data_IF_066816214395
#
_entry.id   IF_066816214395
#
_cell.length_a   1.000
_cell.length_b   1.000
_cell.length_c   1.000
_cell.angle_alpha   90.00
_cell.angle_beta   90.00
_cell.angle_gamma   90.00
#
_symmetry.space_group_name_H-M   'P 1'
#
loop_
_entity.id
_entity.type
_entity.pdbx_description
1 polymer ?
#
# COMPACT_ATOMS: atom_id res chain seq x y z
N UNK A 1 23.04 4.61 -24.69
CA UNK A 1 21.71 5.07 -23.73
C UNK A 1 21.05 3.45 -23.24
N UNK A 2 21.47 3.11 -22.40
CA UNK A 2 20.98 1.73 -21.97
C UNK A 2 19.44 2.05 -22.24
N UNK A 3 18.34 1.30 -22.63
CA UNK A 3 16.95 1.35 -22.54
C UNK A 3 16.72 0.94 -21.16
N UNK A 4 16.10 1.90 -21.09
CA UNK A 4 15.14 1.26 -19.36
C UNK A 4 14.60 0.51 -19.29
N UNK A 5 14.88 -0.61 -18.68
CA UNK A 5 14.07 -1.82 -18.77
C UNK A 5 12.61 -1.48 -18.15
N UNK A 6 11.30 -2.38 -18.33
CA UNK A 6 10.00 -2.03 -18.07
C UNK A 6 9.91 -2.10 -16.81
N UNK A 7 10.89 -2.52 -15.80
CA UNK A 7 10.54 -2.06 -14.30
C UNK A 7 11.18 -0.72 -14.39
N UNK A 8 11.60 0.28 -14.57
CA UNK A 8 11.94 1.04 -14.16
C UNK A 8 11.32 1.86 -14.71
N UNK A 9 10.68 1.98 -16.09
CA UNK A 9 9.77 2.54 -16.36
C UNK A 9 8.51 2.68 -15.60
N UNK A 10 8.38 1.46 -15.32
CA UNK A 10 6.95 1.52 -14.60
C UNK A 10 7.21 1.89 -13.05
N UNK A 11 8.61 1.83 -12.84
CA UNK A 11 8.80 2.74 -11.03
C UNK A 11 8.78 4.03 -11.30
N UNK A 12 9.24 4.96 -12.45
CA UNK A 12 9.21 6.21 -12.82
C UNK A 12 7.63 6.61 -13.06
N UNK A 13 6.84 5.70 -13.45
CA UNK A 13 5.42 5.84 -13.81
C UNK A 13 4.99 5.78 -12.17
N UNK A 14 5.24 5.11 -11.12
CA UNK A 14 4.66 5.11 -10.13
C UNK A 14 5.10 6.53 -9.49
N UNK A 15 5.79 7.01 -9.47
CA UNK A 15 6.74 8.49 -8.97
C UNK A 15 6.32 9.26 -9.29
N UNK A 16 5.68 9.74 -10.53
CA UNK A 16 4.69 10.49 -10.72
C UNK A 16 3.14 10.24 -10.53
N UNK A 17 2.56 9.38 -10.34
CA UNK A 17 1.21 8.41 -9.86
C UNK A 17 1.10 8.77 -8.50
N UNK A 18 1.82 8.75 -7.46
CA UNK A 18 1.56 8.80 -6.06
C UNK A 18 1.72 9.88 -5.57
N UNK A 19 2.39 11.13 -6.02
CA UNK A 19 1.97 12.25 -5.59
C UNK A 19 0.62 13.06 -6.16
N UNK A 20 0.67 12.57 -7.87
CA UNK A 20 -0.75 13.43 -8.62
C UNK A 20 -1.84 12.55 -7.52
N UNK A 21 -2.31 11.79 -7.32
CA UNK A 21 -3.06 10.85 -6.82
C UNK A 21 -3.74 11.87 -5.32
N UNK A 22 -2.64 12.51 -4.48
CA UNK A 22 -2.74 12.88 -3.29
C UNK A 22 -3.54 14.46 -3.89
N UNK A 23 -3.14 14.88 -4.66
CA UNK A 23 -2.99 16.13 -5.06
C UNK A 23 -4.46 16.17 -5.54
N UNK A 24 -4.70 15.41 -6.73
CA UNK A 24 -6.30 14.96 -7.24
C UNK A 24 -7.33 15.04 -6.27
N UNK A 25 -6.95 14.22 -4.99
CA UNK A 25 -8.20 13.91 -4.12
C UNK A 25 -7.76 15.22 -3.45
N UNK A 26 -6.87 15.99 -3.41
CA UNK A 26 -7.19 16.78 -2.56
C UNK A 26 -8.05 18.41 -2.79
N UNK A 27 -7.53 18.21 -4.31
CA UNK A 27 -8.35 19.55 -5.33
C UNK A 27 -9.76 18.84 -5.32
N UNK A 28 -10.02 17.71 -4.87
CA UNK A 28 -11.54 17.06 -4.82
C UNK A 28 -12.08 16.65 -6.40
N UNK A 29 -11.03 16.73 -6.96
CA UNK A 29 -11.42 16.22 -8.53
C UNK A 29 -11.50 14.47 -8.68
N UNK A 30 -12.97 14.53 -8.41
CA UNK A 30 -13.20 12.62 -8.46
C UNK A 30 -12.55 12.04 -9.20
N UNK A 31 -13.25 12.38 -10.55
CA UNK A 31 -13.02 11.56 -11.49
C UNK A 31 -11.68 11.36 -11.95
N UNK A 32 -10.18 12.51 -12.34
CA UNK A 32 -9.00 12.23 -12.25
C UNK A 32 -8.50 11.30 -11.41
N UNK A 33 -9.18 11.84 -9.89
CA UNK A 33 -8.25 10.71 -8.71
C UNK A 33 -8.82 9.29 -9.17
N UNK A 34 -9.79 8.48 -9.83
CA UNK A 34 -10.42 7.05 -9.77
C UNK A 34 -9.01 6.87 -10.92
N UNK A 35 -9.32 7.59 -12.08
CA UNK A 35 -8.38 7.74 -13.32
C UNK A 35 -6.60 6.88 -12.81
N UNK A 36 -6.51 8.25 -11.90
CA UNK A 36 -5.20 7.75 -11.78
C UNK A 36 -4.64 7.41 -10.05
N UNK A 37 -5.64 6.57 -9.42
CA UNK A 37 -5.59 5.50 -8.74
C UNK A 37 -6.03 4.46 -9.21
N UNK A 38 -6.70 4.41 -9.99
CA UNK A 38 -6.72 2.98 -11.16
C UNK A 38 -5.52 2.16 -12.15
N UNK A 39 -4.77 3.06 -12.28
CA UNK A 39 -3.62 3.20 -13.34
C UNK A 39 -2.00 3.21 -12.24
N UNK A 40 -2.27 4.12 -10.67
CA UNK A 40 -1.24 3.55 -10.20
C UNK A 40 -1.36 1.94 -9.75
N UNK A 41 -2.53 1.74 -9.53
CA UNK A 41 -2.78 0.17 -9.23
C UNK A 41 -2.49 -0.89 -10.09
N UNK A 42 -2.93 -0.73 -11.30
CA UNK A 42 -2.53 -1.35 -12.57
C UNK A 42 -1.07 -1.40 -12.69
N UNK A 43 0.03 -0.49 -12.39
CA UNK A 43 1.32 -0.09 -12.57
C UNK A 43 1.88 -0.80 -11.30
N UNK A 44 1.22 -1.06 -10.01
CA UNK A 44 1.97 -1.86 -9.01
C UNK A 44 1.71 -2.99 -9.32
N UNK A 45 0.35 -3.70 -9.19
CA UNK A 45 0.65 -4.59 -10.12
C UNK A 45 1.39 -5.42 -11.14
N UNK A 46 1.76 -4.66 -12.02
CA UNK A 46 2.65 -5.03 -13.24
C UNK A 46 3.84 -4.93 -12.53
N UNK A 47 3.97 -4.32 -11.85
CA UNK A 47 5.63 -4.51 -10.72
C UNK A 47 5.37 -5.68 -10.56
N UNK A 48 4.83 -6.33 -9.94
CA UNK A 48 4.71 -7.53 -9.20
C UNK A 48 4.42 -8.69 -9.63
N UNK A 49 3.63 -8.53 -11.28
CA UNK A 49 4.13 -9.22 -11.77
C UNK A 49 5.65 -10.07 -12.73
N UNK A 50 6.31 -8.62 -12.97
CA UNK A 50 7.33 -8.76 -13.45
C UNK A 50 8.79 -9.62 -12.77
N UNK A 51 9.50 -9.99 -13.80
CA UNK A 51 10.72 -10.64 -13.48
C UNK A 51 11.33 -9.80 -12.24
N UNK A 52 12.08 -10.18 -12.01
CA UNK A 52 13.23 -9.45 -10.86
C UNK A 52 14.60 -8.74 -11.91
N UNK A 53 14.35 -7.52 -11.68
CA UNK A 53 15.44 -6.93 -13.23
C UNK A 53 16.73 -6.88 -11.85
N UNK A 54 17.58 -6.20 -12.39
CA UNK A 54 19.05 -5.14 -11.69
C UNK A 54 18.69 -4.22 -10.95
N UNK A 55 18.42 -4.46 -10.07
CA UNK A 55 18.25 -3.18 -8.98
C UNK A 55 18.62 -2.08 -9.50
N UNK A 56 17.65 -1.38 -9.47
CA UNK A 56 17.48 0.22 -9.76
C UNK A 56 18.44 1.10 -9.13
N UNK A 57 18.86 2.37 -10.04
CA UNK A 57 19.73 3.33 -8.92
C UNK A 57 18.94 3.81 -7.91
N UNK A 58 20.08 3.41 -7.01
CA UNK A 58 19.87 3.99 -5.29
C UNK A 58 18.45 5.22 -5.24
N UNK A 59 18.79 5.98 -5.70
CA UNK A 59 17.47 7.21 -5.97
C UNK A 59 16.12 6.98 -6.34
N UNK A 60 16.51 6.15 -7.28
CA UNK A 60 15.03 5.90 -7.73
C UNK A 60 14.53 4.59 -6.98
N UNK A 61 15.11 3.51 -6.37
CA UNK A 61 14.21 2.69 -5.62
C UNK A 61 13.73 3.61 -4.25
N UNK A 62 14.15 4.68 -3.93
CA UNK A 62 14.11 5.40 -2.36
C UNK A 62 12.38 6.46 -3.10
N UNK A 63 12.27 6.75 -4.61
CA UNK A 63 11.17 7.39 -5.25
C UNK A 63 10.36 6.47 -5.62
N UNK A 64 10.50 5.71 -5.95
CA UNK A 64 9.45 4.33 -5.66
C UNK A 64 9.05 3.63 -4.54
N UNK A 65 9.69 3.47 -3.13
CA UNK A 65 9.47 3.82 -2.08
C UNK A 65 8.54 4.44 -1.26
N UNK A 66 8.61 5.70 -1.68
CA UNK A 66 8.26 6.98 -1.31
C UNK A 66 6.20 6.82 -2.30
N UNK A 67 6.53 6.72 -3.27
CA UNK A 67 5.17 6.38 -4.39
C UNK A 67 4.21 5.20 -3.90
N UNK A 68 4.93 4.32 -3.70
CA UNK A 68 4.24 3.47 -2.92
C UNK A 68 3.50 3.42 -1.62
N UNK A 69 4.34 4.38 -0.88
CA UNK A 69 3.56 4.88 0.15
C UNK A 69 2.29 5.70 -0.01
N UNK A 70 2.80 6.61 -0.50
CA UNK A 70 1.89 7.83 -0.90
C UNK A 70 0.30 6.67 -1.53
N UNK A 71 0.46 6.36 -2.31
CA UNK A 71 -0.96 5.14 -3.22
C UNK A 71 -1.33 4.52 -1.68
N UNK A 72 -0.46 4.22 -0.78
CA UNK A 72 -1.48 3.39 0.07
C UNK A 72 -2.07 4.78 0.83
N UNK A 73 -1.39 5.60 1.04
CA UNK A 73 -1.81 6.81 1.98
C UNK A 73 -3.00 7.22 1.28
N UNK A 74 -3.11 7.43 -0.26
CA UNK A 74 -4.48 7.76 -1.08
C UNK A 74 -5.70 6.87 -0.35
N UNK A 75 -5.44 5.77 0.05
CA UNK A 75 -6.80 5.03 0.66
C UNK A 75 -8.01 5.84 1.75
N UNK A 76 -7.05 6.11 3.19
CA UNK A 76 -7.60 6.78 3.25
C UNK A 76 -7.92 8.49 3.35
N UNK A 77 -6.78 9.27 2.94
CA UNK A 77 -6.56 10.36 2.58
C UNK A 77 -7.69 10.72 1.02
N UNK A 78 -7.50 9.81 0.67
CA UNK A 78 -8.66 9.73 -0.72
C UNK A 78 -10.00 10.16 0.07
N UNK A 79 -10.53 9.33 0.89
CA UNK A 79 -11.84 8.75 1.27
C UNK A 79 -11.62 10.43 2.23
N UNK A 80 -10.85 10.38 2.93
CA UNK A 80 -11.12 11.76 3.48
C UNK A 80 -11.66 13.21 2.70
N UNK A 81 -10.75 13.41 1.86
CA UNK A 81 -10.66 14.59 1.40
C UNK A 81 -12.41 13.87 0.17
N UNK A 82 -12.63 13.19 -0.39
CA UNK A 82 -13.04 13.39 -1.57
C UNK A 82 -15.11 13.15 -0.76
N UNK A 83 -14.87 12.02 0.38
CA UNK A 83 -15.58 11.40 0.89
C UNK A 83 -15.86 11.69 2.44
N UNK A 84 -15.67 13.58 3.02
CA UNK A 84 -15.83 13.41 4.61
C UNK A 84 -17.02 12.78 5.18
N UNK A 85 -18.07 12.67 4.79
CA UNK A 85 -18.90 12.13 5.48
C UNK A 85 -18.86 10.35 6.08
N UNK A 86 -18.10 10.21 5.38
CA UNK A 86 -17.70 8.90 6.02
C UNK A 86 -17.01 9.10 7.41
N UNK A 87 -16.35 9.91 7.78
CA UNK A 87 -15.52 9.72 9.09
C UNK A 87 -17.05 10.38 10.26
N UNK A 88 -18.14 10.54 9.76
CA UNK A 88 -20.27 10.22 10.60
C UNK A 88 -20.87 9.12 10.57
N UNK A 89 -20.42 8.50 9.56
CA UNK A 89 -21.45 7.58 9.06
C UNK A 89 -20.49 5.93 8.87
N UNK A 90 -19.62 6.19 8.58
CA UNK A 90 -18.60 4.83 8.84
C UNK A 90 -17.03 4.89 9.66
N UNK A 91 -17.09 5.65 10.88
CA UNK A 91 -15.85 5.76 11.55
C UNK A 91 -14.64 4.85 11.96
N UNK A 92 -15.64 3.58 12.51
CA UNK A 92 -14.68 2.21 12.54
C UNK A 92 -14.22 1.86 11.23
N UNK A 93 -14.84 1.88 10.41
CA UNK A 93 -14.06 1.00 9.13
C UNK A 93 -13.00 1.98 8.36
N UNK A 94 -12.79 3.55 8.55
CA UNK A 94 -12.52 4.22 8.45
C UNK A 94 -10.78 4.53 9.17
N UNK A 95 -11.44 4.28 10.44
CA UNK A 95 -10.29 4.24 11.47
C UNK A 95 -9.46 3.01 11.84
N UNK A 96 -10.17 2.00 11.51
CA UNK A 96 -9.64 0.62 11.61
C UNK A 96 -8.20 0.36 9.78
N UNK A 97 -9.17 0.96 8.83
CA UNK A 97 -8.22 1.34 8.07
C UNK A 97 -6.76 2.12 7.68
N UNK A 98 -6.98 3.38 9.11
CA UNK A 98 -6.09 4.10 8.90
C UNK A 98 -4.56 3.19 9.64
N UNK A 99 -5.36 2.79 10.47
CA UNK A 99 -4.87 1.83 12.28
C UNK A 99 -4.13 0.44 11.32
N UNK A 100 -5.11 -0.22 10.43
CA UNK A 100 -3.88 -1.19 10.04
C UNK A 100 -3.19 -0.93 8.88
N UNK A 101 -3.04 0.14 8.51
CA UNK A 101 -1.95 0.83 7.39
C UNK A 101 -0.42 1.64 8.33
N UNK A 102 -0.89 1.88 9.51
CA UNK A 102 -0.31 2.71 10.51
C UNK A 102 0.58 2.12 11.05
N UNK A 103 0.01 1.18 12.24
CA UNK A 103 0.47 0.73 12.97
C UNK A 103 1.56 -0.44 13.06
N UNK A 104 1.62 -1.15 12.07
CA UNK A 104 2.54 -1.99 11.55
C UNK A 104 3.84 -1.50 11.04
N UNK A 105 3.63 -0.15 10.45
CA UNK A 105 4.55 0.82 9.83
C UNK A 105 5.60 1.43 10.64
N UNK A 106 4.93 1.86 11.77
CA UNK A 106 4.82 2.47 13.36
C UNK A 106 5.99 1.21 14.12
N UNK A 107 5.40 -0.02 14.29
CA UNK A 107 5.63 -0.84 15.05
C UNK A 107 7.18 -1.14 14.56
N UNK A 108 7.37 -1.37 13.23
CA UNK A 108 8.56 -1.74 12.57
C UNK A 108 9.56 -0.33 12.53
N UNK A 109 9.10 0.38 12.32
CA UNK A 109 10.15 1.44 12.49
C UNK A 109 10.69 1.94 13.67
N UNK A 110 10.11 1.58 14.77
CA UNK A 110 10.04 1.87 16.43
C UNK A 110 11.47 0.50 16.37
N UNK A 111 10.77 -0.68 16.29
CA UNK A 111 11.94 -1.88 16.59
C UNK A 111 13.12 -1.96 15.82
N UNK A 112 13.16 -1.55 14.07
CA UNK A 112 14.13 -1.63 13.58
C UNK A 112 14.80 -0.16 13.24
N UNK A 113 14.27 1.06 14.07
CA UNK A 113 15.12 2.54 13.34
C UNK A 113 14.57 2.60 12.03
N UNK A 114 14.07 1.68 10.84
CA UNK A 114 13.36 1.55 9.65
C UNK A 114 12.03 1.21 9.17
N UNK A 115 11.98 1.51 8.06
CA UNK A 115 10.54 1.06 7.33
C UNK A 115 11.02 -0.50 7.15
N UNK A 116 10.88 -1.59 7.32
CA UNK A 116 10.80 -3.47 6.49
C UNK A 116 9.90 -3.35 5.77
N UNK A 117 10.36 -3.48 4.47
CA UNK A 117 9.32 -3.86 3.02
C UNK A 117 9.10 -5.57 3.30
N UNK A 118 8.24 -6.09 3.92
CA UNK A 118 7.42 -6.98 4.52
C UNK A 118 6.66 -7.05 2.73
N UNK A 119 6.70 -7.68 2.27
CA UNK A 119 5.11 -8.17 1.59
C UNK A 119 4.75 -9.51 1.41
N UNK A 120 3.80 -9.93 2.43
CA UNK A 120 3.11 -10.95 2.62
C UNK A 120 2.16 -11.22 2.30
N UNK A 121 1.85 -11.89 1.45
CA UNK A 121 0.65 -12.55 0.85
C UNK A 121 -0.67 -11.73 0.82
N UNK A 122 -1.14 -11.98 2.41
CA UNK A 122 -2.09 -11.39 2.56
C UNK A 122 -2.06 -9.74 2.60
N UNK A 123 -0.97 -9.32 3.14
CA UNK A 123 -0.53 -7.72 2.89
C UNK A 123 -0.85 -6.98 1.22
N UNK A 124 -0.29 -7.91 0.49
CA UNK A 124 -0.69 -7.27 -0.85
C UNK A 124 -1.94 -7.53 -0.93
N UNK A 125 -2.31 -8.75 -1.27
CA UNK A 125 -3.97 -8.89 -1.41
C UNK A 125 -5.09 -8.14 -0.47
N UNK A 126 -4.70 -7.70 0.94
CA UNK A 126 -5.63 -6.49 1.75
C UNK A 126 -5.37 -5.17 0.82
N UNK A 127 -4.03 -5.08 0.30
CA UNK A 127 -3.95 -3.37 0.00
C UNK A 127 -4.65 -3.38 -1.04
N UNK A 128 -4.40 -4.61 -2.01
CA UNK A 128 -5.29 -4.17 -3.32
C UNK A 128 -6.61 -4.38 -3.14
N UNK A 129 -7.57 -5.54 -2.46
CA UNK A 129 -9.01 -5.17 -1.90
C UNK A 129 -9.30 -3.66 -1.01
N UNK A 130 -8.55 -3.15 -0.65
CA UNK A 130 -8.49 -1.68 -0.10
C UNK A 130 -8.93 -1.00 -0.90
N UNK A 131 -7.72 -1.12 -1.72
CA UNK A 131 -7.63 0.00 -3.03
C UNK A 131 -9.07 -0.22 -4.05
N UNK A 132 -9.07 -1.64 -4.63
CA UNK A 132 -10.45 -1.87 -5.09
C UNK A 132 -11.47 -1.54 -4.67
N UNK A 133 -11.89 -1.28 -3.20
CA UNK A 133 -12.87 -1.00 -2.41
C UNK A 133 -13.02 0.20 -2.44
N UNK A 134 -12.25 1.19 -2.70
CA UNK A 134 -12.00 2.43 -2.47
C UNK A 134 -12.43 3.04 -3.71
N UNK A 135 -11.85 2.84 -4.90
CA UNK A 135 -12.35 3.17 -6.27
C UNK A 135 -13.94 2.62 -6.34
N UNK A 136 -14.60 1.47 -5.54
CA UNK A 136 -15.68 1.42 -5.87
C UNK A 136 -16.78 2.25 -5.28
N UNK A 137 -15.97 2.69 -4.19
CA UNK A 137 -16.62 3.76 -2.89
C UNK A 137 -16.85 4.98 -3.59
N UNK A 138 -15.78 5.77 -3.95
CA UNK A 138 -15.86 6.81 -4.79
C UNK A 138 -16.40 6.86 -5.95
N UNK A 139 -16.52 6.11 -6.84
CA UNK A 139 -17.87 5.88 -7.51
C UNK A 139 -19.26 5.66 -7.63
N UNK A 140 -19.49 4.52 -6.55
CA UNK A 140 -20.39 4.33 -6.51
C UNK A 140 -21.53 4.77 -5.17
N UNK A 141 -20.28 4.89 -4.31
CA UNK A 141 -20.94 5.40 -3.05
C UNK A 141 -21.54 4.37 -1.80
N UNK A 142 -21.33 2.98 -2.58
CA UNK A 142 -22.03 1.56 -1.80
C UNK A 142 -20.29 1.60 -0.88
N UNK A 143 -20.62 1.49 0.55
CA UNK A 143 -19.56 1.46 1.86
C UNK A 143 -19.22 -0.09 2.02
N UNK A 144 -20.14 -0.42 1.67
CA UNK A 144 -19.89 -2.45 2.24
C UNK A 144 -18.93 -2.93 1.81
N UNK A 145 -18.26 -3.11 0.58
CA UNK A 145 -16.96 -3.55 -0.02
C UNK A 145 -15.94 -2.98 0.70
N UNK A 146 -15.94 -1.63 1.32
CA UNK A 146 -14.54 -1.01 2.09
C UNK A 146 -14.98 -1.45 3.21
N UNK A 147 -16.16 -1.62 4.22
CA UNK A 147 -16.03 -2.65 5.65
C UNK A 147 -15.21 -3.54 5.57
N UNK A 148 -15.75 -4.58 4.54
CA UNK A 148 -14.86 -6.00 4.10
C UNK A 148 -13.16 -5.43 3.58
N UNK A 149 -13.21 -5.01 3.39
CA UNK A 149 -11.55 -4.31 2.66
C UNK A 149 -10.99 -3.98 4.08
N UNK A 150 -11.36 -3.16 5.11
CA UNK A 150 -11.18 -2.67 6.64
C UNK A 150 -10.57 -4.29 7.08
N UNK A 151 -11.59 -5.30 7.28
CA UNK A 151 -11.64 -6.25 7.81
C UNK A 151 -10.16 -6.81 7.53
N UNK A 152 -9.94 -7.00 5.98
CA UNK A 152 -8.98 -7.93 5.52
C UNK A 152 -7.50 -7.14 5.51
N UNK A 153 -7.72 -5.78 5.35
CA UNK A 153 -6.38 -5.17 6.25
C UNK A 153 -5.68 -5.37 7.65
N UNK A 154 -7.03 -5.66 8.42
CA UNK A 154 -6.55 -5.74 9.91
C UNK A 154 -5.94 -7.53 10.56
N UNK A 155 -6.50 -7.93 9.35
CA UNK A 155 -5.82 -9.57 9.58
C UNK A 155 -4.72 -9.55 8.81
N UNK A 156 -4.26 -8.94 8.28
CA UNK A 156 -3.19 -8.45 7.36
C UNK A 156 -2.03 -7.74 8.09
N UNK A 157 -2.56 -6.99 8.80
CA UNK A 157 -1.67 -6.27 9.70
C UNK A 157 -1.29 -6.71 11.31
N UNK A 158 -2.35 -7.52 11.35
CA UNK A 158 -1.86 -8.52 12.57
C UNK A 158 -0.91 -9.57 12.31
N UNK A 159 -0.95 -10.16 11.06
CA UNK A 159 -0.14 -11.05 10.15
C UNK A 159 1.53 -9.89 10.14
N UNK A 160 1.61 -8.91 9.58
CA UNK A 160 2.87 -7.78 9.18
C UNK A 160 3.60 -8.40 11.22
N UNK A 161 2.66 -6.88 11.81
CA UNK A 161 3.06 -7.48 13.45
C UNK A 161 4.04 -8.71 13.99
N UNK A 162 2.96 -9.56 13.79
CA UNK A 162 3.77 -10.88 13.96
C UNK A 162 4.84 -11.18 13.52
N UNK A 163 4.87 -11.39 12.13
CA UNK A 163 6.43 -11.54 11.51
C UNK A 163 7.26 -10.04 11.99
N UNK A 164 7.07 -9.03 12.15
CA UNK A 164 7.89 -8.25 13.35
C UNK A 164 8.03 -8.44 14.27
N UNK A 165 7.56 -9.02 15.26
CA UNK A 165 7.94 -9.18 16.64
C UNK A 165 8.79 -10.75 16.36
N UNK A 166 8.83 -11.71 15.28
CA UNK A 166 9.12 -12.90 15.21
C UNK A 166 10.92 -12.88 15.02
N UNK A 167 10.49 -11.18 13.79
CA UNK A 167 12.01 -11.74 13.02
C UNK A 167 12.91 -11.04 14.24
N UNK A 168 14.21 -11.00 14.36
CA UNK A 168 15.30 -9.65 15.01
C UNK A 168 15.87 -9.21 14.41
N UNK A 169 15.54 -9.57 13.06
CA UNK A 169 16.26 -8.37 11.81
C UNK A 169 15.49 -8.30 10.78
N UNK A 170 15.40 -7.06 10.24
CA UNK A 170 14.71 -6.72 9.02
C UNK A 170 15.46 -7.79 7.79
N UNK A 171 14.38 -9.08 7.51
CA UNK A 171 14.99 -9.99 6.13
C UNK A 171 14.42 -10.11 5.25
N UNK A 172 14.51 -9.74 4.33
CA UNK A 172 13.68 -10.01 3.03
C UNK A 172 13.91 -10.90 2.09
N UNK A 173 13.31 -11.43 1.31
CA UNK A 173 11.72 -11.55 1.30
C UNK A 173 11.30 -12.78 2.37
N UNK A 174 9.96 -12.09 2.99
CA UNK A 174 9.37 -12.47 3.91
C UNK A 174 7.66 -12.70 3.47
N UNK A 175 7.53 -13.85 2.88
CA UNK A 175 6.46 -14.15 2.37
C UNK A 175 4.62 -14.33 3.36
N UNK A 176 5.57 -14.79 4.29
CA UNK A 176 4.28 -15.08 5.29
C UNK A 176 4.90 -14.97 6.60
N UNK A 177 3.99 -15.39 7.90
CA UNK A 177 4.52 -15.79 8.99
C UNK A 177 5.16 -16.92 9.24
N UNK A 178 4.81 -18.28 8.76
CA UNK A 178 5.66 -18.99 8.72
C UNK A 178 6.87 -19.38 7.89
N UNK A 179 7.05 -18.62 7.18
CA UNK A 179 8.33 -18.03 6.77
C UNK A 179 9.33 -17.32 7.59
N UNK A 180 8.86 -16.59 8.45
CA UNK A 180 9.42 -15.77 9.44
C UNK A 180 9.76 -16.71 10.73
N UNK A 181 8.83 -17.51 10.73
CA UNK A 181 9.10 -18.63 12.31
C UNK A 181 10.53 -19.58 11.61
N UNK A 182 10.35 -20.17 10.29
CA UNK A 182 11.69 -20.80 10.08
C UNK A 182 12.90 -20.12 9.70
N UNK A 183 12.72 -19.03 9.41
CA UNK A 183 14.00 -17.85 9.32
C UNK A 183 14.89 -17.83 11.04
N UNK A 184 13.74 -17.88 11.97
CA UNK A 184 13.85 -17.89 13.04
C UNK A 184 14.99 -18.76 13.92
N UNK A 185 14.49 -20.15 13.52
CA UNK A 185 14.92 -21.62 13.59
C UNK A 185 16.35 -22.01 13.39
N UNK A 186 16.57 -20.81 12.46
CA UNK A 186 18.29 -21.44 11.58
C UNK A 186 19.13 -19.62 12.18
#
# INVERSE_FOLDING_TARGET
>A
MRNAGPQTALALAGVALGPAILCLAWLGLERPFLVAFAAALAVDIARDNLAPEPRPPGWLARAAAWSELATRAAIPLGLYWLRPYLLATEPESFWLTVAALAVPLVYAFVKYGRAPRYRTRAAVIAVYLSAGATLFLVATGATWPFRLAALALVLAALEEIAVTTVLAAPRQPVRSLRAALRLRRE
#
